data_IF_360054878072
#
_entry.id   IF_360054878072
#
_cell.length_a   1.000
_cell.length_b   1.000
_cell.length_c   1.000
_cell.angle_alpha   90.00
_cell.angle_beta   90.00
_cell.angle_gamma   90.00
#
_symmetry.space_group_name_H-M   'P 1'
#
loop_
_entity.id
_entity.type
_entity.pdbx_description
1 polymer ?
#
# COMPACT_ATOMS: atom_id res chain seq x y z
N UNK A 1 3.86 16.27 0.62
CA UNK A 1 2.64 17.15 1.41
C UNK A 1 1.58 18.02 0.62
N UNK A 2 0.40 17.77 0.72
CA UNK A 2 -0.71 18.33 0.49
C UNK A 2 -1.01 19.15 1.16
N UNK A 3 -1.31 20.65 1.43
CA UNK A 3 -1.42 21.66 1.97
C UNK A 3 -0.87 21.50 3.40
N UNK A 4 0.36 21.35 3.54
CA UNK A 4 1.13 21.05 4.50
C UNK A 4 0.90 19.81 5.45
N UNK A 5 -0.07 19.01 5.06
CA UNK A 5 -0.32 17.74 6.03
C UNK A 5 0.16 16.47 4.62
N UNK A 6 1.22 15.32 5.26
CA UNK A 6 1.53 14.16 4.76
C UNK A 6 0.54 13.66 4.56
N UNK A 7 0.50 13.03 3.27
CA UNK A 7 -0.49 11.82 2.66
C UNK A 7 -0.33 10.53 2.61
N UNK A 8 -0.87 9.55 2.85
CA UNK A 8 -0.16 8.21 2.56
C UNK A 8 -1.79 7.56 1.97
N UNK A 9 -0.83 6.38 0.85
CA UNK A 9 -2.49 5.47 0.44
C UNK A 9 -1.93 4.03 0.97
N UNK A 10 -3.14 3.39 1.28
CA UNK A 10 -2.89 2.30 2.04
C UNK A 10 -3.56 1.60 0.67
N UNK A 11 -3.14 0.28 0.04
CA UNK A 11 -3.58 -0.78 -0.18
C UNK A 11 -3.30 -2.11 0.03
N UNK A 12 -4.55 -2.21 0.58
CA UNK A 12 -4.70 -3.91 0.85
C UNK A 12 -4.88 -4.62 -0.03
N UNK A 13 -3.80 -5.88 -0.32
CA UNK A 13 -3.76 -6.74 -1.44
C UNK A 13 -3.82 -8.15 -0.94
N UNK A 14 -4.78 -8.91 -1.75
CA UNK A 14 -4.79 -10.84 -1.96
C UNK A 14 -4.79 -11.17 -3.57
N UNK A 15 -5.19 -10.36 -4.35
CA UNK A 15 -5.26 -10.84 -5.70
C UNK A 15 -5.20 -9.88 -6.68
N UNK A 16 -3.92 -8.58 -6.52
CA UNK A 16 -4.01 -7.66 -7.36
C UNK A 16 -2.61 -8.00 -7.79
N UNK A 17 -2.04 -9.10 -7.92
CA UNK A 17 -0.75 -9.17 -8.56
C UNK A 17 -0.86 -8.35 -10.20
N UNK A 18 -1.41 -8.36 -10.80
CA UNK A 18 -0.80 -7.80 -12.05
C UNK A 18 -1.44 -6.28 -12.10
N UNK A 19 -2.06 -5.91 -11.47
CA UNK A 19 -2.38 -3.99 -10.82
C UNK A 19 -1.64 -3.38 -10.18
N UNK A 20 -0.55 -4.06 -9.05
CA UNK A 20 -0.59 -3.38 -7.78
C UNK A 20 0.76 -2.76 -8.16
N UNK A 21 1.43 -2.94 -8.70
CA UNK A 21 2.97 -2.63 -9.79
C UNK A 21 2.24 -1.04 -10.07
N UNK A 22 1.18 -0.97 -11.27
CA UNK A 22 1.28 0.41 -12.02
C UNK A 22 0.23 1.10 -11.29
N UNK A 23 -0.60 0.61 -9.72
CA UNK A 23 -1.20 1.54 -9.32
C UNK A 23 -0.11 2.00 -8.32
N UNK A 24 0.63 1.61 -7.43
CA UNK A 24 1.83 1.92 -6.92
C UNK A 24 2.39 3.32 -7.17
N UNK A 25 2.65 2.64 -8.73
CA UNK A 25 3.65 3.72 -9.63
C UNK A 25 2.78 5.06 -9.89
N UNK A 26 1.75 5.08 -10.26
CA UNK A 26 0.83 6.36 -10.82
C UNK A 26 0.25 6.72 -9.41
N UNK A 27 0.01 6.50 -8.48
CA UNK A 27 -0.05 7.12 -7.22
C UNK A 27 1.32 7.90 -6.82
N UNK A 28 2.33 7.29 -6.99
CA UNK A 28 3.35 8.15 -6.55
C UNK A 28 3.74 9.81 -7.40
N UNK A 29 3.85 9.14 -8.92
CA UNK A 29 3.56 10.12 -9.97
C UNK A 29 2.29 11.35 -10.06
N UNK A 30 1.23 11.22 -9.08
CA UNK A 30 0.40 12.65 -8.64
C UNK A 30 1.59 13.47 -8.19
N UNK A 31 2.27 13.30 -7.42
CA UNK A 31 2.96 14.50 -6.88
C UNK A 31 2.57 14.63 -5.67
N UNK A 32 1.75 13.96 -5.36
CA UNK A 32 0.59 14.43 -3.87
C UNK A 32 0.81 13.05 -2.67
N UNK A 33 1.17 11.96 -3.00
CA UNK A 33 1.42 11.15 -2.02
C UNK A 33 2.89 10.71 -1.38
N UNK A 34 3.17 11.30 -0.48
CA UNK A 34 4.31 11.47 0.22
C UNK A 34 4.77 9.12 0.49
N UNK A 35 3.63 8.75 1.02
CA UNK A 35 3.79 7.05 1.13
C UNK A 35 2.73 6.34 0.58
N UNK A 36 3.49 5.25 -0.18
CA UNK A 36 2.36 4.18 -0.15
C UNK A 36 2.34 3.11 0.87
N UNK A 37 2.01 2.37 1.31
CA UNK A 37 1.62 1.21 2.06
C UNK A 37 0.76 0.26 1.77
N UNK A 38 1.31 -0.85 0.90
CA UNK A 38 0.78 -1.96 0.43
C UNK A 38 0.78 -3.26 1.72
N UNK A 39 -0.63 -3.51 2.30
CA UNK A 39 -0.76 -4.58 2.90
C UNK A 39 -1.42 -5.59 2.40
N UNK A 40 -0.30 -7.01 2.76
CA UNK A 40 -0.12 -8.13 1.84
C UNK A 40 -0.89 -9.10 2.83
N UNK A 41 -2.29 -9.11 2.72
CA UNK A 41 -2.93 -10.34 3.55
C UNK A 41 -3.41 -11.07 2.78
N UNK A 42 -2.13 -11.94 2.72
CA UNK A 42 -2.30 -13.34 2.32
C UNK A 42 -2.56 -13.47 0.43
N UNK A 43 -1.65 -12.12 -0.05
CA UNK A 43 -1.97 -12.06 -1.63
C UNK A 43 -1.34 -13.36 -2.63
N UNK A 44 -1.54 -12.91 -3.85
CA UNK A 44 -1.14 -14.04 -4.50
C UNK A 44 0.06 -14.17 -4.90
N UNK A 45 1.03 -15.56 -5.11
CA UNK A 45 2.09 -15.23 -5.10
C UNK A 45 2.71 -14.56 -6.64
N UNK A 46 3.52 -13.69 -6.02
CA UNK A 46 4.72 -12.88 -7.09
C UNK A 46 4.45 -11.52 -6.95
N UNK A 47 3.04 -11.37 -6.16
CA UNK A 47 2.51 -9.94 -5.67
C UNK A 47 4.09 -9.31 -4.85
N UNK A 48 4.77 -9.67 -3.77
CA UNK A 48 6.09 -8.98 -3.27
C UNK A 48 6.38 -8.87 -4.40
N UNK A 49 7.10 -9.72 -5.23
CA UNK A 49 8.15 -8.90 -6.47
C UNK A 49 7.70 -7.98 -7.15
N UNK A 50 6.13 -7.96 -7.59
CA UNK A 50 5.54 -6.77 -8.53
C UNK A 50 5.74 -5.79 -7.42
N UNK A 51 5.57 -5.35 -6.01
CA UNK A 51 5.99 -4.69 -4.79
C UNK A 51 6.79 -3.96 -5.20
N UNK A 52 8.13 -4.72 -5.03
CA UNK A 52 9.29 -4.55 -4.99
C UNK A 52 10.27 -3.20 -5.94
N UNK A 53 10.74 -2.96 -5.27
CA UNK A 53 11.35 -1.56 -6.39
C UNK A 53 10.43 -0.17 -6.89
N UNK A 54 9.06 -0.85 -6.36
CA UNK A 54 8.04 0.43 -6.69
C UNK A 54 8.16 1.97 -5.47
N UNK A 55 9.15 1.19 -4.67
CA UNK A 55 9.08 2.53 -3.35
C UNK A 55 8.27 2.75 -2.54
N UNK A 56 7.10 1.63 -2.64
CA UNK A 56 5.90 1.35 -1.54
C UNK A 56 6.69 0.50 -0.11
N UNK A 57 5.76 0.83 1.00
CA UNK A 57 6.72 -0.26 1.82
C UNK A 57 5.28 -1.38 2.07
N UNK A 58 6.02 -2.22 1.84
CA UNK A 58 4.78 -3.60 2.21
C UNK A 58 4.82 -4.02 3.51
N UNK A 59 3.88 -4.53 4.15
CA UNK A 59 3.67 -4.99 5.83
C UNK A 59 2.82 -6.02 5.38
N UNK A 60 3.26 -7.15 6.24
CA UNK A 60 1.99 -8.45 6.20
C UNK A 60 1.58 -8.73 7.41
N UNK A 61 -0.02 -8.87 6.78
CA UNK A 61 -0.95 -9.07 7.50
C UNK A 61 -2.23 -10.88 7.65
N UNK A 62 -1.47 -11.16 8.44
CA UNK A 62 -1.54 -12.95 8.45
C UNK A 62 -3.62 -13.25 8.91
N UNK A 63 -3.80 -12.44 9.34
CA UNK A 63 -5.66 -12.49 9.08
C UNK A 63 -6.11 -11.82 8.00
N UNK A 64 -6.53 -13.12 7.35
CA UNK A 64 -7.44 -12.63 6.34
C UNK A 64 -8.65 -11.84 6.24
N UNK A 65 -8.87 -10.93 5.64
CA UNK A 65 -10.02 -10.20 5.30
C UNK A 65 -9.44 -8.41 5.26
N UNK A 66 -10.12 -8.22 4.32
CA UNK A 66 -9.75 -6.65 3.96
C UNK A 66 -10.14 -5.60 4.70
N UNK A 67 -10.78 -5.71 5.77
CA UNK A 67 -10.84 -5.05 7.14
C UNK A 67 -9.30 -5.44 8.22
N UNK A 68 -9.08 -5.93 7.98
CA UNK A 68 -7.66 -6.77 8.98
C UNK A 68 -6.38 -6.02 8.13
N UNK A 69 -6.50 -6.03 6.76
CA UNK A 69 -5.88 -5.18 6.18
C UNK A 69 -5.51 -3.88 5.78
N UNK A 70 -6.79 -3.19 5.75
CA UNK A 70 -7.07 -2.20 6.27
C UNK A 70 -6.56 -1.19 7.38
N UNK A 71 -7.11 -2.21 8.56
CA UNK A 71 -7.03 -1.64 10.19
C UNK A 71 -5.32 -1.80 9.93
N UNK A 72 -4.52 -2.92 9.75
CA UNK A 72 -3.22 -3.02 9.72
C UNK A 72 -2.49 -1.87 9.12
N UNK A 73 -2.85 -1.78 7.81
CA UNK A 73 -2.39 -0.25 7.27
C UNK A 73 -2.64 1.04 8.22
N UNK A 74 -3.44 1.46 8.42
CA UNK A 74 -3.82 2.63 9.04
C UNK A 74 -3.29 2.33 11.16
N UNK A 75 -2.90 1.18 11.22
CA UNK A 75 -2.29 1.30 12.62
C UNK A 75 -0.67 1.44 12.32
N UNK A 76 -0.03 1.25 11.40
CA UNK A 76 1.35 1.95 10.74
C UNK A 76 1.75 2.57 9.82
N UNK A 77 0.50 3.73 9.99
CA UNK A 77 0.36 5.11 9.17
C UNK A 77 0.62 6.17 9.84
N UNK A 78 1.67 7.10 10.12
CA UNK A 78 1.42 8.34 10.61
C UNK A 78 1.04 9.44 10.02
N UNK A 79 1.04 9.07 8.30
CA UNK A 79 0.51 10.17 7.82
C UNK A 79 -0.72 11.74 8.21
N UNK A 80 -1.05 12.95 8.34
CA UNK A 80 -1.89 12.79 8.37
C UNK A 80 -3.05 12.84 7.83
N UNK A 81 -2.97 12.58 6.85
CA UNK A 81 -4.29 11.95 5.74
C UNK A 81 -3.97 10.98 5.15
#
# INVERSE_FOLDING_TARGET
MWRGKSVAVIFPTYNEKDSIRSATVEYFATGLVDEVIVVNNNAAAGTSEEIAGTGAREIFEPKQGYGHALLCGIDHCEADL
#
